data_IF_826171154116
#
_entry.id   IF_826171154116
#
_cell.length_a   1.000
_cell.length_b   1.000
_cell.length_c   1.000
_cell.angle_alpha   90.00
_cell.angle_beta   90.00
_cell.angle_gamma   90.00
#
_symmetry.space_group_name_H-M   'P 1'
#
loop_
_entity.id
_entity.type
_entity.pdbx_description
1 polymer ?
#
# COMPACT_ATOMS: atom_id res chain seq x y z
N UNK A 1 -59.74 -2.33 -3.69
CA UNK A 1 -58.78 -2.31 -5.24
C UNK A 1 -57.21 -2.09 -4.62
N UNK A 2 -57.01 -2.88 -5.15
CA UNK A 2 -55.29 -2.86 -4.53
C UNK A 2 -54.74 -1.97 -6.19
N UNK A 3 -53.82 -0.84 -5.98
CA UNK A 3 -53.06 -0.15 -6.46
C UNK A 3 -51.27 -0.65 -6.55
N UNK A 4 -50.77 -0.84 -7.93
CA UNK A 4 -49.65 -1.77 -8.05
C UNK A 4 -49.19 -0.44 -8.65
N UNK A 5 -47.53 -0.80 -8.00
CA UNK A 5 -47.07 0.69 -8.29
C UNK A 5 -45.40 0.05 -8.08
N UNK A 6 -44.93 -0.39 -9.87
CA UNK A 6 -44.03 -1.57 -10.39
C UNK A 6 -42.74 -0.13 -10.33
N UNK A 7 -41.49 -0.71 -10.18
CA UNK A 7 -40.33 0.30 -10.39
C UNK A 7 -39.17 -0.63 -11.18
N UNK A 8 -39.10 -0.24 -13.01
CA UNK A 8 -38.22 -1.12 -13.30
C UNK A 8 -37.23 -0.15 -13.26
N UNK A 9 -36.10 -1.00 -13.55
CA UNK A 9 -34.64 -0.24 -13.59
C UNK A 9 -34.02 -0.88 -14.12
N UNK A 10 -32.77 -0.17 -14.82
CA UNK A 10 -32.07 -0.60 -15.90
C UNK A 10 -31.03 0.29 -15.19
N UNK A 11 -29.80 -0.42 -14.68
CA UNK A 11 -28.57 -0.52 -13.80
C UNK A 11 -27.26 -0.09 -14.73
N UNK A 12 -26.81 0.90 -15.13
CA UNK A 12 -25.80 1.20 -15.18
C UNK A 12 -24.78 1.75 -14.15
N UNK A 13 -23.47 2.09 -14.49
CA UNK A 13 -22.43 2.33 -13.70
C UNK A 13 -22.17 4.19 -13.65
N UNK A 14 -22.44 4.82 -14.76
CA UNK A 14 -22.60 5.83 -14.61
C UNK A 14 -24.50 6.77 -14.79
N UNK A 15 -25.10 6.06 -15.27
CA UNK A 15 -26.46 5.87 -15.53
C UNK A 15 -27.09 5.10 -15.11
N UNK A 16 -28.31 5.27 -14.45
CA UNK A 16 -29.31 4.09 -13.92
C UNK A 16 -30.96 4.89 -14.36
N UNK A 17 -31.81 4.40 -15.50
CA UNK A 17 -32.44 4.68 -16.15
C UNK A 17 -33.99 3.80 -14.95
N UNK A 18 -34.64 4.54 -14.59
CA UNK A 18 -36.05 4.76 -13.64
C UNK A 18 -37.17 4.46 -14.26
N UNK A 19 -37.50 3.32 -14.61
CA UNK A 19 -39.29 3.41 -15.25
C UNK A 19 -40.52 3.47 -14.09
N UNK A 20 -41.30 4.32 -13.73
CA UNK A 20 -42.40 4.19 -12.93
C UNK A 20 -43.66 3.66 -13.81
N UNK A 21 -44.44 3.25 -13.09
CA UNK A 21 -45.80 2.42 -13.47
C UNK A 21 -46.74 2.47 -12.22
N UNK A 22 -47.96 3.02 -12.55
CA UNK A 22 -49.16 3.03 -11.26
C UNK A 22 -50.04 2.65 -12.33
N UNK A 23 -51.03 1.59 -11.67
CA UNK A 23 -52.28 0.79 -11.84
C UNK A 23 -52.87 0.21 -10.90
N UNK A 24 -54.40 0.34 -10.90
CA UNK A 24 -55.22 -0.96 -10.35
C UNK A 24 -55.32 -2.72 -10.67
N UNK A 25 -54.78 -3.33 -9.82
CA UNK A 25 -54.86 -4.19 -10.03
C UNK A 25 -56.42 -4.67 -11.10
N UNK A 26 -55.67 -5.43 -12.26
CA UNK A 26 -56.80 -5.93 -13.01
C UNK A 26 -56.82 -4.89 -14.12
N UNK A 27 -56.29 -3.71 -13.83
CA UNK A 27 -56.91 -2.32 -15.21
C UNK A 27 -55.91 -2.75 -15.92
N UNK A 28 -55.69 -2.11 -17.49
CA UNK A 28 -55.41 -2.31 -18.74
C UNK A 28 -54.50 -1.62 -18.47
N UNK A 29 -52.48 -2.24 -18.73
CA UNK A 29 -51.72 -0.53 -18.90
C UNK A 29 -51.76 0.39 -19.91
N UNK A 30 -53.08 0.59 -21.03
CA UNK A 30 -52.81 1.47 -21.15
C UNK A 30 -53.47 2.61 -20.54
N UNK A 31 -54.40 2.65 -19.50
CA UNK A 31 -54.81 3.52 -17.99
C UNK A 31 -53.78 3.86 -17.20
N UNK A 32 -52.23 3.02 -17.85
CA UNK A 32 -51.14 3.47 -16.45
C UNK A 32 -50.84 4.53 -16.28
N UNK A 33 -50.27 5.24 -15.34
CA UNK A 33 -49.85 6.77 -14.85
C UNK A 33 -48.29 6.02 -15.36
N UNK A 34 -47.61 6.70 -16.18
CA UNK A 34 -46.03 6.38 -16.58
C UNK A 34 -45.11 7.46 -16.58
N UNK A 35 -43.83 6.94 -16.05
CA UNK A 35 -42.78 7.86 -15.59
C UNK A 35 -41.45 7.40 -15.63
N UNK A 36 -40.46 8.41 -16.65
CA UNK A 36 -39.23 7.66 -16.72
C UNK A 36 -38.06 9.11 -16.63
N UNK A 37 -37.34 8.17 -15.88
CA UNK A 37 -35.86 9.52 -16.01
C UNK A 37 -34.75 8.70 -15.55
N UNK A 38 -33.43 9.24 -15.95
CA UNK A 38 -32.05 8.71 -16.27
C UNK A 38 -31.61 9.74 -14.87
N UNK A 39 -31.22 8.79 -13.91
CA UNK A 39 -30.32 9.47 -12.54
C UNK A 39 -28.96 8.92 -13.21
N UNK A 40 -28.41 9.89 -12.77
CA UNK A 40 -26.93 10.54 -13.39
C UNK A 40 -25.89 10.25 -12.12
N UNK A 41 -25.05 8.68 -12.18
CA UNK A 41 -24.07 8.88 -11.02
C UNK A 41 -23.21 9.97 -10.56
N UNK A 42 -23.27 11.06 -10.35
CA UNK A 42 -22.27 12.13 -10.16
C UNK A 42 -20.93 11.73 -9.48
N UNK A 43 -20.04 12.57 -9.85
CA UNK A 43 -18.27 12.57 -9.38
C UNK A 43 -18.21 12.86 -8.07
N UNK A 44 -19.68 13.35 -7.09
CA UNK A 44 -19.16 13.24 -5.88
C UNK A 44 -19.29 12.55 -4.89
N UNK A 45 -19.40 11.20 -5.10
CA UNK A 45 -19.46 10.07 -4.73
C UNK A 45 -18.16 9.22 -4.79
N UNK A 46 -17.57 9.35 -3.88
CA UNK A 46 -15.92 8.45 -4.01
C UNK A 46 -15.99 6.91 -3.33
N UNK A 47 -16.21 6.50 -4.97
CA UNK A 47 -16.20 5.11 -5.04
C UNK A 47 -15.05 3.79 -4.31
N UNK A 48 -13.98 4.19 -4.44
CA UNK A 48 -12.41 3.51 -4.21
C UNK A 48 -11.76 4.15 -2.67
N UNK A 49 -11.70 3.29 -1.60
CA UNK A 49 -11.01 3.41 -0.69
C UNK A 49 -10.22 3.66 -0.46
N UNK A 50 -8.97 3.57 -1.53
CA UNK A 50 -7.84 3.57 -1.65
C UNK A 50 -7.31 5.06 -0.86
N UNK A 51 -7.38 5.95 -1.59
CA UNK A 51 -6.86 7.54 -0.84
C UNK A 51 -7.21 7.36 0.85
N UNK A 52 -8.37 7.13 1.21
CA UNK A 52 -8.73 7.26 2.42
C UNK A 52 -7.42 6.40 3.19
N UNK A 53 -7.44 4.77 2.38
CA UNK A 53 -6.68 4.02 3.29
C UNK A 53 -5.10 4.74 3.30
N UNK A 54 -4.74 4.94 1.98
CA UNK A 54 -3.39 5.68 1.86
C UNK A 54 -3.48 7.07 3.30
N UNK A 55 -4.00 7.70 3.66
CA UNK A 55 -4.06 9.02 4.42
C UNK A 55 -4.66 8.83 5.83
N UNK A 56 -5.14 7.49 5.55
CA UNK A 56 -5.07 7.18 7.09
C UNK A 56 -3.80 6.43 7.34
N UNK A 57 -2.81 5.39 6.68
CA UNK A 57 -1.36 5.12 6.74
C UNK A 57 -0.34 6.07 6.98
N UNK A 58 -0.60 6.95 6.08
CA UNK A 58 0.05 8.20 6.47
C UNK A 58 0.01 8.64 8.23
N UNK A 59 -0.99 9.26 8.14
CA UNK A 59 -1.74 9.49 10.17
C UNK A 59 -1.10 8.43 10.40
N UNK A 60 -1.11 7.36 10.47
CA UNK A 60 -0.48 6.37 11.48
C UNK A 60 0.95 6.05 11.45
N UNK A 61 1.53 6.04 10.41
CA UNK A 61 3.31 6.27 10.31
C UNK A 61 3.53 7.31 11.35
N UNK A 62 3.03 8.72 10.75
CA UNK A 62 3.39 9.80 11.62
C UNK A 62 3.37 9.91 13.56
N UNK A 63 1.73 9.32 13.87
CA UNK A 63 1.61 9.18 14.90
C UNK A 63 2.29 8.15 15.50
N UNK A 64 3.07 7.01 15.22
CA UNK A 64 3.82 5.89 15.62
C UNK A 64 5.30 6.55 15.61
N UNK A 65 5.67 7.61 14.91
CA UNK A 65 6.98 8.15 14.78
C UNK A 65 7.23 9.27 16.03
N UNK A 66 6.04 9.92 16.22
CA UNK A 66 6.05 10.53 17.72
C UNK A 66 6.24 9.94 18.69
N UNK A 67 5.24 8.87 19.06
CA UNK A 67 5.18 8.25 20.36
C UNK A 67 6.17 7.28 20.72
N UNK A 68 6.54 6.34 19.27
CA UNK A 68 8.35 6.12 19.87
C UNK A 68 9.46 7.08 20.45
N UNK A 69 9.56 8.83 19.51
CA UNK A 69 10.24 9.36 20.32
C UNK A 69 10.37 9.78 21.63
N UNK A 70 8.98 10.19 21.59
CA UNK A 70 8.32 10.65 23.48
C UNK A 70 9.01 8.99 24.19
N UNK A 71 8.02 7.98 23.69
CA UNK A 71 8.45 6.57 24.51
C UNK A 71 10.06 6.74 25.06
N UNK A 72 11.08 6.79 23.89
CA UNK A 72 12.51 7.25 24.20
C UNK A 72 12.85 8.00 25.29
N UNK A 73 12.39 9.26 24.79
CA UNK A 73 12.83 10.41 25.63
C UNK A 73 12.17 10.00 27.32
N UNK A 74 11.09 9.51 27.61
CA UNK A 74 10.98 9.00 28.94
C UNK A 74 11.40 8.21 29.44
N UNK A 75 12.07 7.21 28.89
CA UNK A 75 12.95 5.83 29.21
C UNK A 75 14.36 6.72 29.25
N UNK A 76 15.12 7.77 28.59
CA UNK A 76 16.13 8.13 28.52
C UNK A 76 16.00 9.24 30.19
N UNK A 77 14.92 10.12 30.40
CA UNK A 77 14.58 10.52 31.48
C UNK A 77 14.58 9.87 32.86
N UNK A 78 13.84 8.85 33.17
CA UNK A 78 13.20 8.27 33.90
C UNK A 78 14.11 6.82 33.79
N UNK A 79 15.06 6.19 33.72
CA UNK A 79 15.79 4.97 33.84
C UNK A 79 17.21 5.99 33.62
N UNK A 80 17.84 6.81 33.03
CA UNK A 80 19.34 7.27 32.68
C UNK A 80 19.24 8.08 33.55
N UNK A 81 18.32 8.84 33.52
CA UNK A 81 18.06 10.46 34.41
C UNK A 81 19.07 11.46 33.49
N UNK A 82 19.00 11.33 32.41
CA UNK A 82 19.24 12.19 30.93
C UNK A 82 18.10 12.68 30.45
N UNK A 83 17.40 13.62 31.05
CA UNK A 83 16.11 14.42 30.68
C UNK A 83 16.85 15.22 29.27
N UNK A 84 16.03 15.66 28.38
CA UNK A 84 15.99 15.70 27.26
C UNK A 84 16.54 17.43 26.78
N UNK A 85 16.11 18.18 28.41
CA UNK A 85 17.04 19.35 28.77
C UNK A 85 17.94 19.75 28.88
N UNK A 86 18.92 18.59 29.28
CA UNK A 86 20.49 18.42 29.71
C UNK A 86 21.24 18.65 28.71
N UNK A 87 20.63 18.14 27.49
CA UNK A 87 21.52 18.16 25.87
C UNK A 87 21.52 19.20 25.07
N UNK A 88 21.71 19.51 24.37
CA UNK A 88 22.20 20.53 23.40
C UNK A 88 21.11 20.23 22.37
N UNK A 89 20.75 20.77 21.55
CA UNK A 89 19.86 21.06 20.65
C UNK A 89 20.69 19.97 19.41
N UNK A 90 21.88 19.90 19.11
CA UNK A 90 22.60 19.07 18.08
C UNK A 90 22.67 17.54 18.71
N UNK A 91 22.67 17.44 19.69
CA UNK A 91 22.18 16.16 20.36
C UNK A 91 20.62 15.69 20.25
N UNK A 92 20.05 16.36 20.60
CA UNK A 92 18.69 16.26 20.52
C UNK A 92 17.97 15.51 19.37
N UNK A 93 18.36 16.37 18.22
CA UNK A 93 18.41 16.07 17.01
C UNK A 93 18.75 14.84 16.42
N UNK A 94 20.55 14.59 16.43
CA UNK A 94 20.96 13.37 16.18
C UNK A 94 20.51 12.04 16.69
N UNK A 95 19.66 12.13 18.05
CA UNK A 95 18.93 11.41 18.95
C UNK A 95 17.73 10.96 17.93
N UNK A 96 17.35 11.99 17.80
CA UNK A 96 15.95 11.36 17.04
C UNK A 96 16.06 11.68 15.51
N UNK A 97 17.27 11.76 14.96
CA UNK A 97 17.39 11.22 13.33
C UNK A 97 17.60 9.63 13.17
N UNK A 98 18.50 8.95 14.67
CA UNK A 98 18.58 7.48 14.05
C UNK A 98 16.54 7.03 14.42
N UNK A 99 15.58 7.50 14.71
CA UNK A 99 14.51 6.94 14.99
C UNK A 99 13.43 7.29 13.93
N UNK A 100 13.90 8.39 12.93
CA UNK A 100 13.39 9.14 11.90
C UNK A 100 13.73 7.59 10.77
N UNK A 101 15.12 7.31 10.99
CA UNK A 101 15.76 6.43 9.29
C UNK A 101 15.71 4.99 10.04
N UNK A 102 14.51 4.57 10.00
CA UNK A 102 14.99 2.92 11.04
C UNK A 102 14.68 1.78 10.09
N UNK A 103 14.94 2.45 8.84
CA UNK A 103 14.80 1.40 7.32
C UNK A 103 13.18 1.08 7.55
N UNK A 104 12.71 -0.43 6.40
CA UNK A 104 12.14 -0.72 6.20
C UNK A 104 11.84 -2.25 6.77
N UNK A 105 10.77 -2.84 6.79
CA UNK A 105 11.20 -4.46 7.97
C UNK A 105 10.48 -5.57 6.96
N UNK A 106 10.23 -4.91 5.65
CA UNK A 106 9.81 -6.09 4.64
C UNK A 106 11.44 -7.23 4.24
N UNK A 107 11.21 -8.04 4.32
CA UNK A 107 11.97 -9.08 3.82
C UNK A 107 12.31 -8.60 2.57
N UNK A 108 13.47 -7.99 3.11
CA UNK A 108 14.77 -7.76 1.65
C UNK A 108 15.46 -9.13 1.46
N UNK A 109 16.01 -9.93 0.67
CA UNK A 109 16.86 -10.80 0.21
C UNK A 109 18.34 -10.04 0.27
N UNK A 110 18.69 -9.09 1.34
CA UNK A 110 20.06 -8.19 1.44
C UNK A 110 20.82 -9.83 1.32
N UNK A 111 21.87 -10.08 -0.07
CA UNK A 111 22.64 -10.35 -0.18
C UNK A 111 23.52 -10.29 0.12
N UNK A 112 24.10 -11.29 1.01
CA UNK A 112 25.67 -11.23 1.61
C UNK A 112 26.42 -11.17 0.83
N UNK A 113 26.66 -9.25 0.07
CA UNK A 113 28.04 -9.63 -0.77
C UNK A 113 29.34 -10.08 -0.31
N UNK A 114 29.57 -9.82 0.64
CA UNK A 114 31.08 -10.07 1.76
C UNK A 114 30.90 -11.39 2.24
N UNK A 115 29.81 -12.22 2.20
CA UNK A 115 30.09 -13.55 1.79
C UNK A 115 29.73 -13.81 0.42
N UNK A 116 29.47 -13.17 -0.24
CA UNK A 116 29.62 -13.73 -1.46
C UNK A 116 31.35 -14.03 -2.34
N UNK A 117 31.76 -13.03 -2.07
CA UNK A 117 32.86 -12.41 -2.31
C UNK A 117 34.19 -13.79 -1.75
N UNK A 118 33.61 -13.98 -0.24
CA UNK A 118 34.46 -15.18 0.12
C UNK A 118 34.25 -16.59 -0.22
N UNK A 119 33.05 -16.65 -1.20
CA UNK A 119 32.75 -18.41 -1.08
C UNK A 119 33.21 -18.41 -2.80
N UNK A 120 34.48 -19.11 -2.90
CA UNK A 120 34.72 -19.94 -3.82
C UNK A 120 33.98 -20.27 -5.16
N UNK A 121 34.02 -19.77 -5.95
CA UNK A 121 33.40 -20.24 -7.89
C UNK A 121 33.12 -21.87 -7.86
N UNK A 122 34.14 -22.04 -7.65
CA UNK A 122 34.34 -23.10 -8.11
C UNK A 122 33.39 -24.51 -8.17
N UNK A 123 32.59 -24.74 -6.60
CA UNK A 123 32.11 -25.87 -7.00
C UNK A 123 30.36 -25.84 -7.85
N UNK A 124 30.38 -24.24 -7.91
CA UNK A 124 29.27 -23.86 -9.04
C UNK A 124 29.53 -24.36 -10.24
N UNK A 125 30.70 -24.04 -10.60
CA UNK A 125 31.50 -24.16 -11.88
C UNK A 125 31.47 -25.69 -12.23
N UNK A 126 31.80 -26.97 -11.09
CA UNK A 126 31.54 -28.15 -11.37
C UNK A 126 30.95 -29.01 -11.67
N UNK A 127 29.57 -28.24 -11.07
CA UNK A 127 28.54 -28.97 -10.51
C UNK A 127 26.65 -28.44 -11.34
N UNK A 128 27.23 -27.20 -12.03
CA UNK A 128 26.13 -26.54 -12.97
C UNK A 128 27.07 -26.37 -14.37
N UNK A 129 25.92 -26.22 -14.94
CA UNK A 129 25.87 -26.37 -16.90
C UNK A 129 27.35 -25.04 -17.09
N UNK A 130 28.51 -25.49 -18.15
CA UNK A 130 29.56 -25.23 -18.62
C UNK A 130 28.91 -23.42 -19.01
N UNK A 131 27.61 -23.04 -19.30
CA UNK A 131 27.34 -21.65 -19.19
C UNK A 131 27.26 -20.77 -17.97
N UNK A 132 27.66 -20.80 -16.97
CA UNK A 132 28.68 -19.98 -16.13
C UNK A 132 29.76 -19.58 -16.31
N UNK A 133 29.82 -18.07 -16.17
CA UNK A 133 31.03 -17.65 -16.01
C UNK A 133 32.15 -17.87 -15.18
N UNK A 134 33.32 -18.74 -15.51
CA UNK A 134 34.57 -18.81 -14.26
C UNK A 134 35.16 -17.37 -14.21
N UNK A 135 34.72 -17.20 -12.83
CA UNK A 135 35.18 -16.31 -11.91
C UNK A 135 35.96 -16.37 -10.67
N UNK A 136 36.45 -15.88 -9.69
CA UNK A 136 36.92 -16.23 -8.87
C UNK A 136 36.37 -16.55 -7.50
N UNK A 137 35.38 -15.83 -7.46
CA UNK A 137 34.46 -15.72 -6.31
C UNK A 137 32.83 -15.61 -6.84
N UNK A 138 31.83 -15.63 -5.69
CA UNK A 138 30.35 -16.20 -6.35
C UNK A 138 29.53 -14.59 -6.67
N UNK A 139 30.29 -13.24 -6.30
CA UNK A 139 30.42 -12.36 -6.04
C UNK A 139 30.61 -11.65 -7.49
N UNK A 140 31.46 -11.94 -7.82
CA UNK A 140 32.14 -11.57 -9.52
C UNK A 140 30.72 -12.39 -10.62
N UNK A 141 30.49 -13.61 -10.25
CA UNK A 141 29.92 -14.30 -11.11
C UNK A 141 28.28 -13.49 -11.13
N UNK A 142 27.36 -13.32 -9.91
CA UNK A 142 26.61 -12.68 -9.58
C UNK A 142 26.66 -11.17 -10.59
N UNK A 143 27.51 -10.45 -10.19
CA UNK A 143 27.51 -8.93 -10.89
C UNK A 143 27.69 -9.58 -12.73
N UNK A 144 28.34 -10.42 -13.32
CA UNK A 144 28.48 -10.60 -14.75
C UNK A 144 27.16 -11.21 -15.50
N UNK A 145 26.26 -11.84 -14.40
CA UNK A 145 24.98 -12.03 -14.71
C UNK A 145 23.91 -10.94 -15.03
N UNK A 146 24.01 -10.00 -14.15
CA UNK A 146 22.96 -8.73 -13.89
C UNK A 146 23.39 -7.73 -15.01
N UNK A 147 24.49 -7.65 -15.02
CA UNK A 147 25.35 -6.63 -16.49
C UNK A 147 24.85 -7.28 -18.05
N UNK A 148 24.55 -8.69 -18.04
CA UNK A 148 24.59 -9.74 -19.19
C UNK A 148 22.66 -9.34 -19.46
N UNK A 149 21.63 -9.14 -18.24
CA UNK A 149 20.55 -8.71 -18.41
C UNK A 149 20.27 -7.77 -18.57
N UNK A 150 20.77 -6.80 -18.48
CA UNK A 150 20.82 -5.25 -18.67
C UNK A 150 20.59 -4.54 -20.20
N UNK A 151 21.45 -5.54 -20.74
CA UNK A 151 22.06 -5.26 -22.73
C UNK A 151 21.38 -5.75 -23.67
#
# INVERSE_FOLDING_TARGET
>A
MTLISPIALDMGAKYTGVYLTQYHAGEALEQAVKSGSVVMHTDNIQYSQAERTTRRHQTRAGKRRKMAKRLLWLILEKHYQQPQSSLTKLQVDAINSLLNRRGFTYLSEDVDEALLAQTSSNPLAEYFIASIPLNSNLFDVFQSITETVES
#
